data_IF_648604366598
#
_entry.id   IF_648604366598
#
_cell.length_a   1.000
_cell.length_b   1.000
_cell.length_c   1.000
_cell.angle_alpha   90.00
_cell.angle_beta   90.00
_cell.angle_gamma   90.00
#
_symmetry.space_group_name_H-M   'P 1'
#
loop_
_entity.id
_entity.type
_entity.pdbx_description
1 polymer ?
#
# COMPACT_ATOMS: atom_id res chain seq x y z
N UNK A 1 -5.73 12.81 -19.50
CA UNK A 1 -6.40 12.41 -18.44
C UNK A 1 -6.88 12.92 -16.79
N UNK A 2 -7.91 13.61 -16.56
CA UNK A 2 -8.17 14.00 -15.33
C UNK A 2 -7.89 13.33 -14.29
N UNK A 3 -7.54 13.89 -12.81
CA UNK A 3 -7.42 13.13 -11.64
C UNK A 3 -8.61 12.19 -11.45
N UNK A 4 -9.89 12.27 -12.05
CA UNK A 4 -11.02 11.43 -11.57
C UNK A 4 -10.23 10.02 -12.44
N UNK A 5 -10.51 10.39 -13.65
CA UNK A 5 -10.00 9.19 -14.72
C UNK A 5 -8.59 8.12 -13.85
N UNK A 6 -7.61 8.79 -13.49
CA UNK A 6 -6.40 8.38 -12.29
C UNK A 6 -7.07 7.39 -11.57
N UNK A 7 -7.85 8.19 -10.66
CA UNK A 7 -8.58 7.57 -9.39
C UNK A 7 -9.35 6.15 -10.04
N UNK A 8 -10.05 6.06 -10.64
CA UNK A 8 -10.89 5.04 -11.55
C UNK A 8 -10.45 3.82 -11.95
N UNK A 9 -9.28 3.78 -12.68
CA UNK A 9 -8.07 3.37 -13.44
C UNK A 9 -7.81 2.00 -11.78
N UNK A 10 -7.50 2.88 -11.06
CA UNK A 10 -6.94 2.24 -9.98
C UNK A 10 -7.43 1.91 -9.00
N UNK A 11 -8.79 2.34 -8.52
CA UNK A 11 -10.01 1.86 -7.99
C UNK A 11 -11.03 2.18 -8.60
N UNK A 12 -11.69 0.76 -9.95
CA UNK A 12 -12.50 0.70 -10.71
C UNK A 12 -13.79 0.32 -9.90
N UNK A 13 -15.16 0.56 -10.28
CA UNK A 13 -16.12 0.42 -9.62
C UNK A 13 -16.44 -0.44 -9.47
N UNK A 14 -16.95 -1.10 -8.37
CA UNK A 14 -17.85 -2.61 -8.26
C UNK A 14 -16.87 -3.55 -8.21
N UNK A 15 -15.37 -3.36 -7.83
CA UNK A 15 -14.69 -4.25 -7.92
C UNK A 15 -14.31 -4.68 -6.18
N UNK A 16 -14.13 -5.75 -5.80
CA UNK A 16 -13.95 -6.20 -4.37
C UNK A 16 -12.33 -5.11 -3.79
N UNK A 17 -12.64 -4.58 -2.55
CA UNK A 17 -11.54 -3.55 -1.84
C UNK A 17 -11.35 -2.63 -2.35
N UNK A 18 -11.62 -1.76 -3.60
CA UNK A 18 -11.76 -0.62 -3.86
C UNK A 18 -12.23 0.26 -3.26
N UNK A 19 -13.39 -0.27 -2.42
CA UNK A 19 -13.65 1.02 -1.28
C UNK A 19 -12.81 2.38 -0.21
N UNK A 20 -11.40 0.87 -0.12
CA UNK A 20 -10.79 1.07 1.14
C UNK A 20 -9.25 2.49 0.01
N UNK A 21 -9.71 2.48 -1.33
CA UNK A 21 -8.40 3.55 -2.16
C UNK A 21 -9.06 4.70 -1.58
N UNK A 22 -8.03 5.43 -1.32
CA UNK A 22 -7.85 7.15 -0.90
C UNK A 22 -8.12 7.70 -1.80
N UNK A 23 -9.25 8.67 -2.35
CA UNK A 23 -9.05 9.95 -4.01
C UNK A 23 -8.17 10.73 -3.26
N UNK A 24 -7.45 11.30 -2.36
CA UNK A 24 -6.90 12.35 -2.00
C UNK A 24 -5.51 12.64 -2.71
N UNK A 25 -4.62 11.25 -3.01
CA UNK A 25 -3.53 11.27 -3.45
C UNK A 25 -3.73 11.40 -5.46
N UNK A 26 -5.14 11.29 -5.38
CA UNK A 26 -5.08 11.34 -7.19
C UNK A 26 -5.84 12.84 -7.18
N UNK A 27 -5.69 14.13 -6.51
CA UNK A 27 -5.74 14.94 -6.90
C UNK A 27 -4.38 15.68 -7.09
N UNK A 28 -4.52 16.46 -8.45
CA UNK A 28 -3.40 17.12 -8.82
C UNK A 28 -2.75 16.07 -9.77
N UNK A 29 -2.79 15.13 -10.23
CA UNK A 29 -2.33 13.79 -10.69
C UNK A 29 -1.96 14.69 -12.45
N UNK A 30 -3.64 15.17 -12.71
CA UNK A 30 -3.83 15.42 -14.23
C UNK A 30 -2.72 17.00 -14.75
N UNK A 31 -2.08 17.49 -13.38
CA UNK A 31 -1.38 18.84 -13.99
C UNK A 31 0.24 18.13 -13.55
N UNK A 32 0.58 17.55 -12.66
CA UNK A 32 1.59 16.83 -12.45
C UNK A 32 1.81 15.96 -13.34
N UNK A 33 1.01 15.32 -14.11
CA UNK A 33 1.01 14.16 -15.71
C UNK A 33 2.01 15.09 -16.72
N UNK A 34 1.85 16.64 -16.75
CA UNK A 34 2.44 17.50 -17.72
C UNK A 34 4.03 17.27 -17.32
N UNK A 35 4.09 17.34 -16.08
CA UNK A 35 6.01 17.33 -15.64
C UNK A 35 6.85 15.87 -15.60
N UNK A 36 5.71 15.02 -16.17
CA UNK A 36 6.51 13.36 -15.82
C UNK A 36 7.20 13.25 -17.31
N UNK A 37 7.62 14.30 -18.02
CA UNK A 37 7.50 13.69 -19.59
C UNK A 37 9.33 12.53 -19.05
N UNK A 38 10.13 12.72 -17.94
CA UNK A 38 11.28 12.49 -17.95
C UNK A 38 11.50 11.55 -17.19
N UNK A 39 10.27 10.90 -16.43
CA UNK A 39 10.45 9.80 -15.19
C UNK A 39 10.15 8.01 -15.56
N UNK A 40 11.06 7.80 -16.17
CA UNK A 40 11.57 5.98 -16.37
C UNK A 40 11.72 4.93 -15.67
N UNK A 41 10.55 4.50 -15.17
CA UNK A 41 10.50 3.58 -14.10
C UNK A 41 10.39 2.03 -14.77
N UNK A 42 10.50 1.02 -13.76
CA UNK A 42 10.70 -0.30 -14.56
C UNK A 42 9.88 -1.33 -13.78
N UNK A 43 9.15 -1.96 -13.82
CA UNK A 43 8.64 -3.44 -12.88
C UNK A 43 9.59 -4.14 -12.43
N UNK A 44 9.56 -4.13 -11.23
CA UNK A 44 10.66 -5.18 -10.47
C UNK A 44 9.96 -6.23 -10.38
N UNK A 45 11.13 -7.22 -10.64
CA UNK A 45 10.73 -9.06 -10.96
C UNK A 45 10.16 -9.14 -8.97
N UNK A 46 9.32 -9.82 -8.90
CA UNK A 46 8.87 -10.78 -7.57
C UNK A 46 9.58 -11.99 -7.40
N UNK A 47 10.48 -12.07 -6.65
CA UNK A 47 11.02 -13.34 -6.07
C UNK A 47 10.44 -14.22 -4.71
N UNK A 48 9.10 -13.68 -3.95
CA UNK A 48 8.54 -14.12 -2.77
C UNK A 48 7.60 -14.95 -2.72
N UNK A 49 7.04 -14.48 -4.76
CA UNK A 49 5.75 -15.31 -4.67
C UNK A 49 5.51 -15.48 -6.38
N UNK A 50 5.54 -16.41 -7.05
CA UNK A 50 5.50 -17.35 -8.26
C UNK A 50 4.67 -16.81 -9.03
N UNK A 51 3.01 -17.33 -8.38
CA UNK A 51 1.79 -17.58 -9.03
C UNK A 51 0.85 -17.12 -8.13
N UNK A 52 -0.22 -16.49 -8.35
CA UNK A 52 -1.44 -16.23 -8.03
C UNK A 52 -2.12 -16.81 -6.78
N UNK A 53 -1.79 -16.69 -5.38
CA UNK A 53 -2.68 -17.39 -4.03
C UNK A 53 -3.79 -16.38 -4.00
N UNK A 54 -4.49 -17.19 -4.38
CA UNK A 54 -6.62 -16.87 -4.05
C UNK A 54 -6.42 -16.58 -2.98
N UNK A 55 -6.34 -17.37 -1.98
CA UNK A 55 -6.48 -17.45 -0.35
C UNK A 55 -5.35 -15.96 0.36
N UNK A 56 -4.62 -15.27 0.11
CA UNK A 56 -3.67 -14.87 0.10
C UNK A 56 -3.52 -13.05 -0.67
N UNK A 57 -3.71 -12.32 0.70
CA UNK A 57 -3.38 -10.92 0.53
C UNK A 57 -2.19 -10.04 0.76
N UNK A 58 -1.55 -9.45 0.01
CA UNK A 58 -0.30 -8.91 0.26
C UNK A 58 0.14 -7.57 0.79
N UNK A 59 0.31 -6.99 1.57
CA UNK A 59 0.71 -6.11 2.11
C UNK A 59 2.07 -5.27 1.53
N UNK A 60 2.21 -4.59 1.08
CA UNK A 60 3.65 -3.66 0.50
C UNK A 60 3.44 -2.82 1.35
N UNK A 61 4.43 -2.85 2.67
CA UNK A 61 4.96 -1.70 3.44
C UNK A 61 6.50 -0.90 2.75
N UNK A 62 6.31 -0.47 1.23
CA UNK A 62 7.71 -0.20 1.24
C UNK A 62 7.88 1.69 1.29
N UNK A 63 9.17 2.15 1.13
CA UNK A 63 9.49 3.49 1.01
C UNK A 63 8.94 4.29 -0.14
N UNK A 64 7.92 4.60 -0.47
CA UNK A 64 7.82 5.91 -1.69
C UNK A 64 6.92 5.66 -2.62
N UNK A 65 7.91 5.38 -3.72
CA UNK A 65 6.86 5.07 -4.85
C UNK A 65 7.69 3.50 -5.05
N UNK A 66 7.72 2.90 -4.34
CA UNK A 66 8.78 1.15 -4.96
C UNK A 66 7.13 0.54 -4.64
N UNK A 67 6.59 0.77 -3.33
CA UNK A 67 5.75 -0.02 -3.55
C UNK A 67 4.81 0.07 -4.60
N UNK A 68 4.17 1.20 -5.82
CA UNK A 68 3.74 1.30 -6.31
C UNK A 68 3.90 0.60 -7.23
N UNK A 69 5.30 0.42 -7.62
CA UNK A 69 5.99 -0.66 -8.87
C UNK A 69 5.86 -1.78 -8.85
N UNK A 70 6.22 -2.69 -7.32
CA UNK A 70 6.16 -3.89 -6.92
C UNK A 70 4.68 -3.96 -6.44
N UNK A 71 3.30 -3.25 -6.60
CA UNK A 71 2.23 -2.99 -6.98
C UNK A 71 1.55 -3.73 -8.15
N UNK A 72 2.25 -3.43 -8.89
CA UNK A 72 1.99 -3.17 -10.64
C UNK A 72 2.36 -4.96 -10.75
N UNK A 73 3.67 -5.02 -10.19
CA UNK A 73 4.40 -6.17 -10.58
C UNK A 73 3.46 -7.69 -9.72
N UNK A 74 2.69 -7.15 -8.63
CA UNK A 74 1.49 -7.90 -8.50
C UNK A 74 0.44 -8.17 -8.93
N UNK A 75 0.39 -7.05 -9.78
CA UNK A 75 -1.13 -6.79 -11.12
C UNK A 75 -0.79 -7.79 -12.07
N UNK A 76 0.64 -8.18 -12.45
CA UNK A 76 0.95 -8.93 -13.29
C UNK A 76 0.87 -10.54 -13.69
N UNK A 77 0.73 -10.57 -11.83
CA UNK A 77 0.20 -12.19 -11.30
C UNK A 77 -1.01 -11.98 -10.97
N UNK A 78 -1.77 -11.12 -11.30
CA UNK A 78 -3.38 -10.91 -11.17
C UNK A 78 -3.75 -10.99 -9.86
N UNK A 79 -2.89 -10.14 -9.13
CA UNK A 79 -3.72 -9.22 -8.09
C UNK A 79 -4.04 -8.07 -8.21
N UNK A 80 -5.17 -7.36 -7.37
CA UNK A 80 -5.38 -6.18 -7.07
C UNK A 80 -4.70 -5.17 -6.44
N UNK A 81 -4.19 -3.97 -6.90
CA UNK A 81 -3.75 -3.12 -6.54
C UNK A 81 -4.57 -2.19 -5.79
N UNK A 82 -4.02 -1.59 -4.25
CA UNK A 82 -5.18 -1.39 -3.43
C UNK A 82 -4.27 0.36 -3.14
N UNK A 83 -4.22 1.21 -3.43
CA UNK A 83 -3.35 2.59 -3.02
C UNK A 83 -4.14 3.28 -1.84
N UNK A 84 -3.21 2.45 -0.24
CA UNK A 84 -3.55 3.17 0.49
C UNK A 84 -2.95 4.46 1.12
N UNK A 85 -1.27 4.74 0.35
CA UNK A 85 -1.16 6.31 0.76
C UNK A 85 -1.41 7.62 1.54
N UNK A 86 -1.28 7.85 2.13
CA UNK A 86 -1.57 9.22 2.79
C UNK A 86 -1.40 10.36 1.58
N UNK A 87 -2.35 11.26 1.12
CA UNK A 87 -2.52 12.09 0.37
C UNK A 87 -2.61 13.35 0.07
N UNK A 88 -1.77 13.74 1.71
CA UNK A 88 -1.89 14.75 2.31
C UNK A 88 -0.87 15.68 1.59
N UNK A 89 -0.88 16.62 1.27
CA UNK A 89 -0.45 17.56 0.59
C UNK A 89 1.25 18.66 1.70
N UNK A 90 1.91 18.83 1.03
CA UNK A 90 2.44 20.19 2.28
C UNK A 90 2.42 21.10 1.68
N UNK A 91 2.34 22.04 2.48
CA UNK A 91 2.40 24.01 2.43
C UNK A 91 3.45 24.02 1.98
N UNK A 92 2.98 25.09 0.69
CA UNK A 92 4.23 26.14 0.11
C UNK A 92 5.38 25.95 0.85
N UNK A 93 6.49 25.72 0.68
CA UNK A 93 8.12 26.31 1.73
C UNK A 93 7.83 25.22 2.95
N UNK A 94 7.21 24.57 3.45
CA UNK A 94 7.48 23.36 4.24
C UNK A 94 8.10 21.81 3.23
N UNK A 95 9.21 21.49 3.94
CA UNK A 95 9.82 19.85 3.55
C UNK A 95 8.67 19.13 4.46
N UNK A 96 7.92 17.81 3.89
CA UNK A 96 7.27 17.07 4.23
C UNK A 96 8.07 15.92 4.89
N UNK A 97 7.82 15.18 5.13
CA UNK A 97 8.14 13.19 5.66
C UNK A 97 7.77 12.68 4.94
N UNK A 98 6.74 12.65 4.13
CA UNK A 98 6.76 11.45 2.74
C UNK A 98 6.51 12.60 1.63
N UNK A 99 7.26 12.57 0.72
CA UNK A 99 7.08 12.80 -0.26
C UNK A 99 6.35 12.27 -1.47
N UNK A 100 5.16 13.04 -1.28
CA UNK A 100 3.80 12.10 -2.36
C UNK A 100 4.25 12.59 -3.90
N UNK A 101 5.05 13.36 -4.30
CA UNK A 101 5.42 13.48 -5.70
C UNK A 101 6.04 12.32 -6.55
N UNK A 102 6.97 11.83 -5.83
CA UNK A 102 7.44 10.35 -6.75
C UNK A 102 5.99 9.22 -6.58
N UNK A 103 5.42 9.04 -5.68
CA UNK A 103 3.99 8.32 -5.58
C UNK A 103 3.17 8.26 -6.31
N UNK A 104 2.54 9.87 -7.07
CA UNK A 104 2.41 10.23 -7.56
C UNK A 104 2.67 10.16 -9.13
N UNK A 105 4.11 10.09 -9.36
CA UNK A 105 4.31 9.84 -10.69
C UNK A 105 4.37 8.44 -10.97
N UNK A 106 4.79 7.82 -10.06
CA UNK A 106 4.62 6.23 -10.02
C UNK A 106 3.23 5.84 -10.29
N UNK A 107 2.40 6.20 -10.04
CA UNK A 107 0.90 6.32 -10.48
C UNK A 107 0.45 6.43 -11.65
N UNK A 108 1.14 7.92 -11.97
CA UNK A 108 0.56 8.47 -13.69
C UNK A 108 1.30 7.85 -14.44
N UNK A 109 2.83 7.14 -14.14
CA UNK A 109 3.40 6.24 -15.19
C UNK A 109 2.51 4.73 -15.00
N UNK A 110 2.53 4.07 -14.22
CA UNK A 110 2.14 2.73 -13.77
C UNK A 110 0.18 2.78 -14.29
N UNK A 111 -0.19 4.09 -14.83
CA UNK A 111 -1.86 3.81 -14.95
C UNK A 111 -1.52 2.95 -16.38
N UNK A 112 -1.00 3.72 -17.40
CA UNK A 112 -1.38 3.28 -18.63
C UNK A 112 -0.94 1.75 -18.68
N UNK A 113 -0.02 1.06 -18.20
CA UNK A 113 0.16 -0.16 -17.49
C UNK A 113 -0.50 -0.76 -17.09
N UNK A 114 -1.39 -0.48 -15.97
CA UNK A 114 -1.94 -0.96 -15.46
C UNK A 114 -3.70 -1.07 -16.06
N UNK A 115 -3.89 -0.80 -17.03
CA UNK A 115 -4.78 -0.34 -18.02
C UNK A 115 -4.69 -1.96 -19.67
N UNK A 116 -3.38 -1.98 -19.40
CA UNK A 116 -3.02 -3.31 -20.40
C UNK A 116 -3.66 -4.68 -19.52
N UNK A 117 -3.15 -4.93 -18.02
CA UNK A 117 -3.78 -5.86 -17.27
C UNK A 117 -5.12 -6.26 -16.82
N UNK A 118 -5.36 -7.47 -17.54
CA UNK A 118 -6.88 -8.16 -16.60
C UNK A 118 -6.83 -8.67 -15.34
N UNK A 119 -7.46 -7.54 -14.61
CA UNK A 119 -7.45 -8.13 -13.20
C UNK A 119 -9.14 -8.72 -12.83
N UNK A 120 -8.90 -9.83 -12.62
CA UNK A 120 -10.21 -10.92 -12.20
C UNK A 120 -11.36 -9.64 -10.81
N UNK A 121 -12.73 -9.95 -11.45
CA UNK A 121 -13.59 -9.13 -9.96
C UNK A 121 -13.24 -9.41 -8.88
N UNK A 122 -12.84 -10.94 -8.29
CA UNK A 122 -12.70 -11.22 -7.33
C UNK A 122 -11.13 -11.68 -7.00
N UNK A 123 -10.35 -11.07 -8.03
CA UNK A 123 -9.00 -11.10 -7.41
C UNK A 123 -8.82 -10.39 -5.99
N UNK A 124 -7.74 -10.97 -5.14
CA UNK A 124 -7.25 -10.95 -3.77
C UNK A 124 -5.96 -10.03 -3.93
N UNK A 125 -6.38 -9.05 -2.88
CA UNK A 125 -5.70 -7.66 -2.81
C UNK A 125 -3.76 -7.69 -2.61
N UNK A 126 -3.76 -6.45 -3.59
CA UNK A 126 -2.23 -6.07 -2.96
C UNK A 126 -2.03 -4.89 -2.39
N UNK A 127 -2.32 -4.87 -0.93
CA UNK A 127 -2.47 -3.14 -0.18
C UNK A 127 -0.97 -2.09 -0.82
N UNK A 128 -0.97 -1.12 -0.81
CA UNK A 128 0.41 -0.03 -1.37
C UNK A 128 0.24 0.88 -0.43
N UNK A 129 1.44 0.93 1.08
CA UNK A 129 1.53 1.92 1.61
C UNK A 129 3.02 2.41 1.70
N UNK A 130 2.99 3.34 2.64
CA UNK A 130 4.59 4.04 2.53
C UNK A 130 5.11 3.98 4.14
N UNK A 131 6.05 3.14 4.41
CA UNK A 131 6.95 2.60 5.18
C UNK A 131 7.45 4.28 6.03
N UNK A 132 7.46 5.19 5.12
CA UNK A 132 8.29 6.54 5.65
C UNK A 132 7.41 7.06 6.49
N UNK A 133 6.13 7.22 6.22
CA UNK A 133 4.95 7.03 7.74
C UNK A 133 5.59 6.69 8.83
N UNK A 134 6.05 5.70 9.18
CA UNK A 134 7.23 5.47 10.89
C UNK A 134 8.36 6.64 11.24
N UNK A 135 9.05 7.97 10.11
CA UNK A 135 9.52 8.82 10.47
C UNK A 135 9.96 9.23 10.57
N UNK A 136 8.26 9.82 11.74
CA UNK A 136 7.72 10.60 12.65
C UNK A 136 8.92 11.50 13.39
N UNK A 137 10.00 10.42 13.98
CA UNK A 137 10.75 10.45 15.32
C UNK A 137 11.68 11.44 14.84
N UNK A 138 12.18 12.14 13.56
CA UNK A 138 13.26 12.82 13.75
C UNK A 138 12.67 14.48 12.82
N UNK A 139 11.89 14.92 13.52
CA UNK A 139 11.26 16.28 13.22
C UNK A 139 12.30 17.48 13.86
N UNK A 140 13.24 17.85 13.26
CA UNK A 140 13.37 19.76 13.52
C UNK A 140 11.82 20.69 13.37
N UNK A 141 12.18 21.62 13.86
CA UNK A 141 10.81 22.27 13.59
C UNK A 141 10.00 22.69 12.56
N UNK A 142 11.16 22.80 11.46
CA UNK A 142 10.85 23.18 9.66
C UNK A 142 10.11 22.05 9.01
N UNK A 143 9.67 20.89 9.27
CA UNK A 143 9.10 20.03 9.14
C UNK A 143 7.80 19.18 9.06
N UNK A 144 6.55 19.52 7.49
CA UNK A 144 5.17 18.96 7.56
C UNK A 144 4.75 17.86 7.91
N UNK A 145 3.96 17.47 8.98
CA UNK A 145 4.38 15.88 9.47
C UNK A 145 2.95 15.62 8.47
N UNK A 146 3.10 14.69 7.53
CA UNK A 146 2.11 14.11 6.79
C UNK A 146 2.19 12.46 7.31
N UNK A 147 2.77 12.37 8.26
CA UNK A 147 2.74 10.55 8.76
C UNK A 147 1.35 10.17 8.77
N UNK A 148 0.88 9.22 8.59
CA UNK A 148 -0.21 8.68 9.09
C UNK A 148 -0.40 7.50 9.75
N UNK A 149 0.14 6.62 10.92
CA UNK A 149 -0.36 5.77 11.42
C UNK A 149 -1.55 5.19 10.87
N UNK A 150 -1.25 3.49 10.23
CA UNK A 150 -2.72 3.13 10.22
C UNK A 150 -3.33 2.60 11.18
N UNK A 151 -5.06 2.67 11.09
CA UNK A 151 -5.70 2.28 11.79
C UNK A 151 -6.72 0.73 11.19
N UNK A 152 -7.54 0.24 12.19
CA UNK A 152 -7.88 -0.81 11.90
C UNK A 152 -9.25 -0.48 11.00
N UNK A 153 -9.92 0.52 10.67
CA UNK A 153 -10.68 1.04 9.73
C UNK A 153 -10.49 1.34 8.18
N UNK A 154 -8.87 1.59 8.60
CA UNK A 154 -7.90 1.86 7.24
C UNK A 154 -7.84 0.63 6.01
N UNK A 155 -7.99 -0.81 6.54
CA UNK A 155 -7.79 -1.46 5.77
C UNK A 155 -9.86 -2.44 6.36
N UNK A 156 -9.98 -3.27 5.26
CA UNK A 156 -10.94 -4.21 5.99
C UNK A 156 -10.78 -5.20 6.89
N UNK A 157 -12.38 -5.66 7.49
CA UNK A 157 -11.80 -6.50 8.55
C UNK A 157 -11.61 -7.91 8.63
N UNK A 158 -10.48 -8.56 9.82
CA UNK A 158 -10.48 -10.04 9.60
C UNK A 158 -11.75 -10.59 8.74
N UNK A 159 -12.86 -10.24 9.70
CA UNK A 159 -13.89 -10.89 9.10
C UNK A 159 -14.60 -10.74 7.56
N UNK A 160 -13.96 -9.58 6.78
CA UNK A 160 -14.56 -9.84 5.21
C UNK A 160 -13.13 -10.37 4.72
N UNK A 161 -12.28 -10.11 5.19
CA UNK A 161 -11.19 -10.86 4.54
C UNK A 161 -11.61 -12.39 4.43
N UNK A 162 -11.79 -13.29 5.70
CA UNK A 162 -12.08 -14.40 5.96
C UNK A 162 -13.79 -15.06 4.88
N UNK A 163 -14.40 -13.58 4.97
CA UNK A 163 -15.77 -13.83 4.25
C UNK A 163 -15.36 -13.88 2.69
N UNK A 164 -14.30 -13.23 2.08
CA UNK A 164 -13.77 -13.16 0.56
C UNK A 164 -12.90 -14.35 -0.05
N UNK A 165 -12.39 -15.18 1.52
CA UNK A 165 -11.61 -16.54 1.12
C UNK A 165 -9.63 -16.27 1.74
N UNK A 166 -10.18 -14.96 2.01
CA UNK A 166 -8.64 -14.74 2.24
C UNK A 166 -8.31 -15.17 3.90
N UNK A 167 -7.09 -16.11 4.07
CA UNK A 167 -6.93 -16.62 5.11
C UNK A 167 -5.33 -16.54 5.48
N UNK A 168 -4.11 -15.77 4.34
CA UNK A 168 -2.80 -15.88 4.37
C UNK A 168 -2.94 -14.25 4.37
N UNK A 169 -1.57 -13.15 5.16
CA UNK A 169 -2.06 -12.10 4.61
C UNK A 169 -0.02 -12.10 4.62
N UNK A 170 0.52 -12.13 3.50
CA UNK A 170 2.13 -11.31 3.26
C UNK A 170 2.16 -9.68 3.71
N UNK A 171 3.20 -9.74 4.36
CA UNK A 171 3.64 -8.58 4.53
C UNK A 171 5.31 -8.30 3.66
N UNK A 172 5.45 -7.70 2.80
CA UNK A 172 6.53 -6.84 2.50
C UNK A 172 7.10 -5.76 3.06
N UNK A 173 7.91 -5.90 3.64
CA UNK A 173 8.83 -4.96 5.27
C UNK A 173 10.08 -5.90 5.23
N UNK A 174 10.93 -5.22 5.69
CA UNK A 174 12.19 -5.20 6.70
C UNK A 174 11.73 -6.12 7.76
N UNK A 175 11.04 -4.98 8.26
CA UNK A 175 10.61 -5.36 9.44
C UNK A 175 9.16 -4.96 9.83
N UNK A 176 8.32 -6.07 11.06
CA UNK A 176 6.97 -5.66 11.33
C UNK A 176 6.68 -4.46 12.11
N UNK A 177 5.96 -2.91 11.49
CA UNK A 177 5.69 -1.64 11.87
C UNK A 177 4.47 -1.94 13.42
N UNK A 178 5.02 -1.16 13.92
CA UNK A 178 4.64 -0.68 15.59
C UNK A 178 2.69 -0.86 15.08
N UNK A 179 1.97 -0.30 13.69
CA UNK A 179 0.89 0.13 13.59
C UNK A 179 0.39 -0.78 13.11
N UNK A 180 1.48 -2.05 11.76
CA UNK A 180 0.91 -3.01 11.61
C UNK A 180 0.79 -4.15 12.45
N UNK A 181 1.87 -4.06 14.10
CA UNK A 181 1.25 -5.42 14.18
C UNK A 181 0.20 -5.12 15.29
N UNK A 182 -0.32 -3.96 15.63
CA UNK A 182 -1.64 -3.48 16.01
C UNK A 182 -2.70 -4.30 15.44
N UNK A 183 -2.65 -3.94 14.26
CA UNK A 183 -3.72 -4.13 13.10
C UNK A 183 -3.82 -6.00 13.15
N UNK A 184 -2.75 -6.40 12.56
CA UNK A 184 -2.48 -7.71 12.22
C UNK A 184 -2.09 -8.27 13.37
N UNK A 185 -2.52 -8.19 14.63
CA UNK A 185 -2.42 -8.79 16.10
C UNK A 185 -4.27 -9.36 15.82
N UNK A 186 -5.24 -8.81 15.45
CA UNK A 186 -6.36 -8.92 15.33
C UNK A 186 -7.00 -9.67 14.20
N UNK A 187 -6.42 -10.20 13.30
CA UNK A 187 -6.16 -11.19 11.66
C UNK A 187 -5.40 -12.50 12.32
N UNK A 188 -4.93 -12.33 13.52
CA UNK A 188 -3.83 -13.54 13.69
C UNK A 188 -4.80 -14.25 14.90
N UNK A 189 -5.41 -13.28 16.11
CA UNK A 189 -6.74 -14.19 16.82
C UNK A 189 -7.61 -14.57 16.01
N UNK A 190 -8.26 -14.40 14.80
CA UNK A 190 -9.10 -14.65 13.47
C UNK A 190 -8.74 -15.49 13.13
N UNK A 191 -7.72 -16.24 13.17
CA UNK A 191 -7.41 -17.50 11.98
C UNK A 191 -6.70 -16.93 11.08
N UNK A 192 -5.95 -15.91 10.58
CA UNK A 192 -5.68 -15.48 9.52
C UNK A 192 -3.57 -15.23 9.81
N UNK A 193 -3.32 -16.38 9.32
CA UNK A 193 -1.99 -16.92 8.88
C UNK A 193 -0.69 -15.00 8.54
N UNK A 194 -0.16 -15.01 9.18
CA UNK A 194 0.97 -13.53 8.95
C UNK A 194 2.20 -14.11 9.00
N UNK A 195 2.61 -13.89 7.46
CA UNK A 195 4.17 -13.66 6.75
C UNK A 195 4.73 -12.38 7.13
N UNK A 196 6.35 -12.70 6.82
CA UNK A 196 6.55 -11.23 6.50
C UNK A 196 7.80 -12.00 5.40
N UNK A 197 8.03 -11.10 4.71
CA UNK A 197 9.46 -10.87 3.88
C UNK A 197 10.11 -9.91 3.32
N UNK A 198 11.16 -9.62 3.57
CA UNK A 198 12.32 -8.75 3.00
C UNK A 198 12.48 -8.55 1.44
N UNK A 199 11.54 -9.14 0.38
CA UNK A 199 11.39 -9.46 -0.75
C UNK A 199 12.10 -10.30 -1.69
N UNK A 200 13.21 -10.71 -0.75
CA UNK A 200 14.17 -11.73 -1.83
C UNK A 200 13.71 -13.40 -1.03
N UNK A 201 13.91 -13.21 0.09
CA UNK A 201 13.38 -14.49 0.73
C UNK A 201 12.10 -14.97 0.91
N UNK A 202 11.59 -16.57 0.90
CA UNK A 202 10.57 -16.94 1.06
C UNK A 202 9.86 -16.21 2.23
N UNK A 203 8.50 -16.02 2.57
CA UNK A 203 7.64 -15.71 3.52
C UNK A 203 7.37 -16.35 4.59
N UNK A 204 8.22 -16.01 5.60
CA UNK A 204 8.33 -16.63 6.86
C UNK A 204 7.00 -16.19 7.93
N UNK A 205 6.35 -17.49 8.45
CA UNK A 205 5.61 -17.13 9.77
C UNK A 205 5.42 -16.34 10.64
N UNK A 206 5.04 -15.44 11.21
CA UNK A 206 5.45 -14.70 12.11
C UNK A 206 4.30 -14.76 13.15
N UNK A 207 4.51 -14.87 14.63
CA UNK A 207 3.52 -14.98 15.80
C UNK A 207 3.62 -13.23 16.03
N UNK A 208 2.24 -12.78 15.97
CA UNK A 208 2.39 -11.08 16.50
C UNK A 208 2.12 -11.03 18.22
N UNK A 209 3.09 -10.76 19.11
CA UNK A 209 2.36 -10.34 20.13
C UNK A 209 1.51 -9.77 20.60
N UNK A 210 0.54 -9.76 21.66
CA UNK A 210 -0.32 -9.31 21.76
C UNK A 210 -0.09 -7.21 22.52
N UNK A 211 -0.32 -6.36 21.42
CA UNK A 211 -0.10 -5.13 21.30
C UNK A 211 -0.21 -4.55 22.79
N UNK A 212 0.54 -3.79 23.05
CA UNK A 212 0.35 -2.64 24.68
C UNK A 212 -0.88 -2.04 25.02
N UNK A 213 -1.67 -2.30 26.03
CA UNK A 213 -3.23 -1.64 25.94
C UNK A 213 -2.75 0.29 26.18
N UNK A 214 -1.42 0.83 25.98
CA UNK A 214 -1.10 1.86 26.09
C UNK A 214 0.38 2.51 25.19
N UNK A 215 0.24 3.57 24.09
CA UNK A 215 1.40 3.86 23.82
C UNK A 215 1.79 4.87 24.70
N UNK A 216 2.96 4.20 25.62
CA UNK A 216 3.92 5.07 26.27
C UNK A 216 4.67 5.84 25.25
N UNK A 217 4.18 6.95 24.93
CA UNK A 217 4.71 8.44 24.45
C UNK A 217 6.05 8.56 25.85
N UNK A 218 7.05 8.23 25.84
CA UNK A 218 7.70 9.57 26.06
C UNK A 218 9.33 9.60 25.32
#
# INVERSE_FOLDING_TARGET
MNDKDYYKRWAPFGMRWVDWVRPVLFIGLSERAKDTLNVNFSIPKIHYIETLKKDTAILLDMPSYEGVLEGLACATLGYRPIVLYNGTTQQDQAMSLVDNADIQHALIWGTPYLETLTIRHDAPPVFMIDTNRMLRYKMNASIFDNSWDLYNQDIPSPQYFKQQGIDKIIIRSEKLQRDLAKIFYEFQKKGITIYITDGYDAPKVIDIPKPPKKDNFH
#
